data_IF_677825954963
#
_entry.id   IF_677825954963
#
_cell.length_a   1.000
_cell.length_b   1.000
_cell.length_c   1.000
_cell.angle_alpha   90.00
_cell.angle_beta   90.00
_cell.angle_gamma   90.00
#
_symmetry.space_group_name_H-M   'P 1'
#
loop_
_entity.id
_entity.type
_entity.pdbx_description
1 polymer ?
#
# COMPACT_ATOMS: atom_id res chain seq x y z
N UNK A 1 25.30 -2.62 33.96
CA UNK A 1 24.98 -1.57 33.18
C UNK A 1 23.98 -2.16 32.24
N UNK A 2 23.49 -1.41 31.94
CA UNK A 2 21.93 -2.11 31.39
C UNK A 2 21.83 -2.92 29.65
N UNK A 3 21.48 -3.89 29.62
CA UNK A 3 21.21 -4.50 28.70
C UNK A 3 20.11 -3.67 27.68
N UNK A 4 20.54 -3.31 26.48
CA UNK A 4 19.67 -2.42 25.79
C UNK A 4 18.57 -3.25 25.26
N UNK A 5 17.25 -2.64 25.50
CA UNK A 5 16.33 -3.08 24.86
C UNK A 5 16.37 -2.91 23.53
N UNK A 6 15.67 -4.41 23.03
CA UNK A 6 16.11 -4.13 21.49
C UNK A 6 15.76 -3.28 20.53
N UNK A 7 16.86 -2.49 19.88
CA UNK A 7 16.43 -1.92 18.46
C UNK A 7 16.13 -2.76 17.86
N UNK A 8 15.30 -3.54 16.85
CA UNK A 8 14.96 -3.74 15.72
C UNK A 8 15.98 -3.01 14.64
N UNK A 9 16.18 -3.18 13.23
CA UNK A 9 16.96 -2.72 12.66
C UNK A 9 16.02 -1.41 11.58
N UNK A 10 16.50 -0.12 12.04
CA UNK A 10 16.41 1.22 11.81
C UNK A 10 15.75 0.57 10.45
N UNK A 11 13.88 1.28 10.79
CA UNK A 11 12.81 0.82 9.65
C UNK A 11 12.85 2.28 8.96
N UNK A 12 13.08 3.68 9.42
CA UNK A 12 12.66 4.78 9.47
C UNK A 12 13.00 5.35 7.88
N UNK A 13 14.19 5.30 7.82
CA UNK A 13 14.39 5.20 5.78
C UNK A 13 12.82 4.42 5.00
N UNK A 14 12.94 3.02 5.41
CA UNK A 14 11.45 2.25 4.57
C UNK A 14 10.46 2.97 5.03
N UNK A 15 10.20 3.99 5.64
CA UNK A 15 8.60 4.63 5.75
C UNK A 15 8.63 5.90 5.26
N UNK A 16 9.99 6.90 5.31
CA UNK A 16 10.48 7.86 4.24
C UNK A 16 9.87 7.49 3.25
N UNK A 17 10.50 6.56 2.38
CA UNK A 17 10.00 6.51 1.06
C UNK A 17 9.06 6.24 0.19
N UNK A 18 7.84 6.19 1.28
CA UNK A 18 6.69 6.42 0.73
C UNK A 18 6.27 7.50 1.41
N UNK A 19 5.83 8.10 2.75
CA UNK A 19 5.72 9.57 2.98
C UNK A 19 5.75 10.56 1.87
N UNK A 20 7.38 10.03 1.50
CA UNK A 20 7.65 11.30 0.33
C UNK A 20 6.99 11.53 -1.20
N UNK A 21 6.08 10.44 -1.05
CA UNK A 21 4.82 10.64 -2.21
C UNK A 21 3.75 11.15 -1.67
N UNK A 22 3.83 11.18 -0.62
CA UNK A 22 2.29 11.67 0.16
C UNK A 22 1.57 10.51 0.51
N UNK A 23 1.97 9.33 0.74
CA UNK A 23 1.21 8.10 1.20
C UNK A 23 1.37 8.65 2.94
N UNK A 24 0.29 8.13 3.66
CA UNK A 24 -0.33 8.16 4.81
C UNK A 24 0.10 7.25 5.49
N UNK A 25 0.55 7.22 6.71
CA UNK A 25 1.05 6.03 7.53
C UNK A 25 -0.62 5.51 8.09
N UNK A 26 -0.75 4.43 8.51
CA UNK A 26 -1.81 4.09 9.65
C UNK A 26 -1.42 3.08 10.23
N UNK A 27 -0.44 3.76 11.81
CA UNK A 27 -0.01 2.67 12.65
C UNK A 27 -0.93 1.67 13.32
N UNK A 28 -2.15 2.25 13.66
CA UNK A 28 -3.37 1.75 14.60
C UNK A 28 -4.75 1.38 13.86
N UNK A 29 -5.22 0.64 14.87
CA UNK A 29 -6.56 0.21 14.25
C UNK A 29 -7.16 0.94 13.80
N UNK A 30 -7.38 2.11 14.60
CA UNK A 30 -8.53 3.50 14.47
C UNK A 30 -7.79 3.98 13.33
N UNK A 31 -6.38 4.23 12.74
CA UNK A 31 -6.12 4.97 11.99
C UNK A 31 -6.58 4.18 10.52
N UNK A 32 -6.68 2.55 10.44
CA UNK A 32 -7.13 2.16 9.25
C UNK A 32 -8.61 2.36 9.37
N UNK A 33 -9.58 1.94 10.23
CA UNK A 33 -11.11 2.26 10.29
C UNK A 33 -11.24 3.57 10.02
N UNK A 34 -10.47 5.08 10.51
CA UNK A 34 -10.65 6.30 10.10
C UNK A 34 -10.81 6.28 8.16
N UNK A 35 -9.32 5.82 7.65
CA UNK A 35 -9.28 5.98 6.50
C UNK A 35 -10.18 4.80 5.70
N UNK A 36 -10.65 3.57 5.79
CA UNK A 36 -11.70 3.18 5.28
C UNK A 36 -13.21 3.59 5.75
N UNK A 37 -13.44 4.37 6.47
CA UNK A 37 -14.63 5.27 6.94
C UNK A 37 -14.45 6.65 5.89
N UNK A 38 -14.04 7.11 5.97
CA UNK A 38 -14.17 8.79 5.92
C UNK A 38 -13.34 8.64 4.27
N UNK A 39 -12.48 8.24 4.44
CA UNK A 39 -12.20 8.36 2.84
C UNK A 39 -13.02 8.12 1.64
N UNK A 40 -13.50 8.79 0.45
CA UNK A 40 -14.52 8.85 -0.25
C UNK A 40 -13.64 8.89 -1.65
N UNK A 41 -14.32 8.28 -2.66
CA UNK A 41 -13.53 8.42 -3.88
C UNK A 41 -12.59 6.65 -4.04
N UNK A 42 -11.30 6.99 -4.52
CA UNK A 42 -9.73 6.66 -5.01
C UNK A 42 -9.06 6.78 -3.77
N UNK A 43 -8.55 5.19 -3.32
CA UNK A 43 -7.75 5.15 -2.40
C UNK A 43 -6.55 3.98 -2.50
N UNK A 44 -5.23 4.01 -2.45
CA UNK A 44 -4.65 3.06 -2.68
C UNK A 44 -3.80 2.93 -1.46
N UNK A 45 -3.96 1.28 -0.77
CA UNK A 45 -3.44 1.18 0.13
C UNK A 45 -1.95 0.23 0.04
N UNK A 46 -0.98 0.36 0.29
CA UNK A 46 0.81 -0.27 0.36
C UNK A 46 0.81 -0.50 1.55
N UNK A 47 0.81 -2.07 1.46
CA UNK A 47 1.10 -3.23 2.23
C UNK A 47 2.33 -3.38 2.47
N UNK A 48 3.29 -2.38 3.40
CA UNK A 48 4.96 -2.43 3.51
C UNK A 48 5.28 -3.20 4.23
N UNK A 49 6.83 -3.36 3.74
CA UNK A 49 7.47 -4.66 4.40
C UNK A 49 9.22 -4.54 4.54
N UNK A 50 9.63 -4.98 5.02
CA UNK A 50 11.21 -4.89 5.19
C UNK A 50 11.63 -5.90 4.23
N UNK A 51 10.84 -6.48 3.35
CA UNK A 51 11.55 -7.75 2.24
C UNK A 51 12.10 -6.95 0.87
N UNK A 52 12.91 -7.32 0.45
CA UNK A 52 13.91 -7.36 -0.18
C UNK A 52 13.24 -6.40 -1.89
N UNK A 53 12.17 -7.10 -1.76
CA UNK A 53 10.99 -6.59 -3.32
C UNK A 53 10.33 -5.31 -3.11
N UNK A 54 10.22 -5.08 -1.54
CA UNK A 54 9.58 -3.78 -0.88
C UNK A 54 10.37 -2.76 -1.34
N UNK A 55 11.81 -2.94 -1.08
CA UNK A 55 12.78 -1.83 -1.64
C UNK A 55 13.16 -1.74 -2.72
N UNK A 56 13.56 -2.74 -3.71
CA UNK A 56 13.82 -2.98 -5.12
C UNK A 56 12.53 -2.68 -5.89
N UNK A 57 11.21 -2.51 -5.50
CA UNK A 57 10.40 -2.71 -6.58
C UNK A 57 9.25 -2.29 -6.31
N UNK A 58 8.38 -2.69 -5.23
CA UNK A 58 7.57 -1.96 -4.57
C UNK A 58 7.19 -0.47 -4.44
N UNK A 59 8.20 -0.30 -3.25
CA UNK A 59 8.69 1.41 -3.38
C UNK A 59 8.46 2.43 -4.75
N UNK A 60 10.15 1.86 -5.45
CA UNK A 60 9.99 2.87 -6.57
C UNK A 60 9.14 2.73 -7.29
N UNK A 61 8.47 1.36 -7.79
CA UNK A 61 7.36 0.86 -8.77
C UNK A 61 6.65 2.27 -8.32
N UNK A 62 6.02 2.29 -7.16
CA UNK A 62 5.06 3.60 -6.67
C UNK A 62 5.13 4.73 -7.22
N UNK A 63 6.64 5.34 -7.03
CA UNK A 63 7.25 6.69 -7.29
C UNK A 63 7.51 6.98 -8.59
N UNK A 64 7.73 5.63 -9.41
CA UNK A 64 7.51 5.83 -10.74
C UNK A 64 6.31 5.42 -11.25
N UNK A 65 5.30 5.26 -10.65
CA UNK A 65 4.07 5.27 -11.35
C UNK A 65 3.54 6.84 -11.13
N UNK A 66 3.69 7.12 -10.08
CA UNK A 66 3.06 8.71 -9.77
C UNK A 66 3.20 9.71 -10.83
N UNK A 67 4.88 9.82 -11.02
CA UNK A 67 5.73 10.58 -11.88
C UNK A 67 5.19 10.37 -13.30
N UNK A 68 4.47 9.06 -13.69
CA UNK A 68 4.45 8.74 -15.25
C UNK A 68 3.18 8.34 -15.25
N UNK A 69 1.85 9.25 -14.33
CA UNK A 69 0.73 8.96 -14.01
C UNK A 69 -0.15 10.49 -14.27
N UNK A 70 -1.03 11.07 -15.11
CA UNK A 70 -2.04 11.76 -14.87
C UNK A 70 -3.35 11.16 -13.67
N UNK A 71 -3.57 10.23 -13.89
CA UNK A 71 -4.56 9.60 -13.17
C UNK A 71 -4.11 9.06 -11.50
N UNK A 72 -4.30 9.46 -10.61
CA UNK A 72 -3.67 9.21 -9.21
C UNK A 72 -4.60 8.72 -8.15
N UNK A 73 -4.64 8.14 -7.77
CA UNK A 73 -5.64 7.96 -6.20
C UNK A 73 -6.01 8.97 -5.42
N UNK A 74 -7.64 9.60 -5.21
CA UNK A 74 -6.87 10.62 -4.32
C UNK A 74 -6.35 10.23 -2.65
N UNK A 75 -6.72 8.85 -2.36
CA UNK A 75 -6.14 8.62 -0.87
C UNK A 75 -4.68 7.90 -1.28
N UNK A 76 -3.83 7.93 -0.49
CA UNK A 76 -2.88 6.93 -0.35
C UNK A 76 -2.47 6.83 0.69
N UNK A 77 -2.12 5.72 1.16
CA UNK A 77 -1.95 5.10 2.53
C UNK A 77 -1.05 4.10 2.33
N UNK A 78 -0.87 3.65 3.84
CA UNK A 78 0.32 2.58 4.02
C UNK A 78 0.22 1.70 5.58
N UNK A 79 0.47 0.70 5.68
CA UNK A 79 0.39 0.13 7.20
C UNK A 79 1.70 -0.72 6.57
N UNK A 80 2.53 -1.00 7.99
CA UNK A 80 3.63 -1.50 7.75
C UNK A 80 3.93 -2.82 8.31
N UNK A 81 3.49 -4.03 7.36
CA UNK A 81 4.03 -5.54 7.71
C UNK A 81 5.03 -5.81 8.62
N UNK A 82 4.86 -6.17 10.11
CA UNK A 82 6.06 -6.78 10.52
C UNK A 82 6.37 -5.59 11.68
N UNK A 83 5.82 -4.64 11.49
CA UNK A 83 6.56 -3.59 12.40
C UNK A 83 5.02 -3.01 12.87
N UNK A 84 4.27 -2.37 12.61
CA UNK A 84 2.32 -2.31 12.78
C UNK A 84 1.49 -3.30 12.29
N UNK A 85 1.79 -4.53 13.65
CA UNK A 85 0.94 -5.69 13.12
C UNK A 85 -0.38 -5.81 13.33
N UNK A 86 -0.84 -5.15 14.18
CA UNK A 86 -2.16 -4.66 14.47
C UNK A 86 -3.34 -4.11 13.64
N UNK A 87 -2.70 -2.75 13.14
CA UNK A 87 -2.87 -2.32 11.69
C UNK A 87 -3.02 -3.00 10.55
N UNK A 88 -1.84 -3.45 10.06
CA UNK A 88 -1.75 -4.63 9.59
C UNK A 88 -2.53 -5.30 8.96
N UNK A 89 -2.84 -6.60 10.45
CA UNK A 89 -3.78 -7.03 10.38
C UNK A 89 -5.73 -7.02 10.45
N UNK A 90 -5.42 -5.66 10.35
CA UNK A 90 -6.68 -4.99 10.50
C UNK A 90 -7.03 -4.14 9.49
N UNK A 91 -6.35 -4.20 8.65
CA UNK A 91 -6.20 -3.35 7.13
C UNK A 91 -6.42 -4.73 6.14
N UNK A 92 -5.99 -5.88 6.29
CA UNK A 92 -6.37 -7.38 5.81
C UNK A 92 -7.27 -7.55 5.97
N UNK A 93 -8.29 -7.55 7.13
CA UNK A 93 -9.72 -7.54 6.97
C UNK A 93 -10.69 -7.23 5.82
N UNK A 94 -10.57 -5.85 5.27
CA UNK A 94 -11.20 -5.54 4.38
C UNK A 94 -11.26 -6.29 3.32
N UNK A 95 -9.86 -7.09 3.08
CA UNK A 95 -9.68 -7.49 1.56
C UNK A 95 -9.37 -9.11 2.11
N UNK A 96 -10.39 -9.42 3.06
CA UNK A 96 -10.03 -10.98 3.40
C UNK A 96 -10.05 -12.00 2.53
N UNK A 97 -10.62 -11.44 1.06
CA UNK A 97 -10.86 -13.04 0.02
C UNK A 97 -9.64 -12.84 -0.61
N UNK A 98 -8.76 -12.06 -0.33
CA UNK A 98 -6.77 -11.94 -1.21
C UNK A 98 -6.38 -12.70 0.35
N UNK A 99 -5.17 -13.72 -0.30
CA UNK A 99 -4.08 -14.32 0.20
C UNK A 99 -3.08 -13.25 0.83
N UNK A 100 -3.48 -12.91 2.29
CA UNK A 100 -2.03 -11.97 3.04
C UNK A 100 -1.05 -12.15 2.37
N UNK A 101 -0.22 -11.08 2.08
CA UNK A 101 1.06 -11.40 1.24
C UNK A 101 1.86 -9.96 1.52
N UNK A 102 2.96 -9.65 1.81
CA UNK A 102 3.66 -8.14 1.80
C UNK A 102 5.47 -8.50 0.85
N UNK A 103 5.16 -7.26 0.43
CA UNK A 103 4.54 -6.27 -0.30
C UNK A 103 3.72 -6.55 -0.98
N UNK A 104 2.84 -5.45 -0.79
CA UNK A 104 1.75 -5.32 -1.73
C UNK A 104 0.82 -4.17 -2.19
N UNK A 105 -0.39 -4.24 -2.91
CA UNK A 105 -0.98 -2.97 -3.10
C UNK A 105 -2.55 -3.41 -3.35
N UNK A 106 -3.32 -2.76 -2.64
CA UNK A 106 -4.39 -2.98 -2.54
C UNK A 106 -5.23 -1.71 -2.96
N UNK A 107 -5.88 -1.44 -4.12
CA UNK A 107 -7.17 0.19 -4.53
C UNK A 107 -8.58 -0.59 -4.20
N UNK A 108 -8.89 0.93 -3.64
CA UNK A 108 -10.17 0.92 -3.29
C UNK A 108 -11.24 2.35 -3.80
N UNK A 109 -12.42 1.97 -4.15
CA UNK A 109 -13.22 2.93 -4.77
C UNK A 109 -14.47 3.13 -3.49
N UNK A 110 -14.43 3.87 -2.81
CA UNK A 110 -15.61 4.23 -2.12
C UNK A 110 -15.84 3.26 -0.66
N UNK A 111 -14.90 2.41 0.00
CA UNK A 111 -14.45 1.46 0.70
C UNK A 111 -14.58 0.45 0.16
N UNK A 112 -14.87 -0.22 -1.09
CA UNK A 112 -15.08 -1.21 -1.74
C UNK A 112 -13.53 -1.65 -2.84
N UNK A 113 -12.75 -2.68 -2.29
CA UNK A 113 -11.94 -3.18 -2.97
C UNK A 113 -11.81 -3.13 -4.32
N UNK A 114 -11.76 -2.92 -5.24
CA UNK A 114 -11.43 -3.09 -6.53
C UNK A 114 -10.07 -4.13 -7.18
N UNK A 115 -9.28 -3.87 -6.60
CA UNK A 115 -7.41 -4.50 -7.10
C UNK A 115 -7.02 -4.58 -6.26
N UNK A 116 -6.39 -5.61 -6.88
CA UNK A 116 -5.20 -5.86 -5.78
C UNK A 116 -3.60 -6.71 -6.55
N UNK A 117 -2.91 -5.86 -5.91
CA UNK A 117 -0.95 -6.54 -6.64
C UNK A 117 -0.74 -7.22 -5.53
N UNK A 118 -0.42 -8.92 -5.13
CA UNK A 118 -0.48 -9.52 -4.74
C UNK A 118 2.08 -9.51 -4.82
N UNK A 119 2.21 -10.21 -3.60
CA UNK A 119 3.42 -10.05 -3.53
C UNK A 119 4.04 -10.88 -4.88
N UNK A 120 3.25 -11.90 -5.36
CA UNK A 120 3.50 -12.45 -6.42
C UNK A 120 3.88 -11.66 -8.26
N UNK A 121 3.03 -10.95 -8.24
CA UNK A 121 3.43 -9.75 -8.98
C UNK A 121 4.48 -8.56 -8.76
N UNK A 122 4.95 -8.60 -7.67
CA UNK A 122 6.30 -7.67 -7.79
C UNK A 122 7.65 -8.30 -7.67
N UNK A 123 7.57 -9.60 -6.41
CA UNK A 123 8.43 -10.08 -6.41
C UNK A 123 9.27 -10.71 -8.13
N UNK A 124 10.31 -10.80 -8.22
CA UNK A 124 11.16 -11.15 -9.35
C UNK A 124 10.87 -10.14 -10.82
N UNK A 125 10.49 -8.99 -10.39
CA UNK A 125 9.74 -7.82 -11.46
C UNK A 125 10.84 -6.69 -11.02
N UNK A 126 10.63 -5.69 -12.35
CA UNK A 126 11.62 -4.34 -12.25
C UNK A 126 10.33 -3.69 -11.35
N UNK A 127 11.13 -2.41 -10.64
CA UNK A 127 10.23 -1.56 -10.19
C UNK A 127 8.88 -0.78 -11.88
N UNK A 128 9.51 -0.66 -13.07
CA UNK A 128 8.75 0.06 -13.83
C UNK A 128 7.56 -1.17 -14.41
N UNK A 129 8.00 -2.49 -14.53
CA UNK A 129 7.20 -3.26 -14.69
C UNK A 129 5.48 -3.25 -13.46
N UNK A 130 6.15 -3.05 -12.40
CA UNK A 130 4.95 -2.66 -11.21
C UNK A 130 4.97 -1.56 -11.40
N UNK A 131 5.22 -0.64 -11.73
CA UNK A 131 4.40 0.71 -12.20
C UNK A 131 3.62 0.71 -13.32
N UNK A 132 3.74 0.06 -14.61
CA UNK A 132 2.99 -0.16 -15.13
C UNK A 132 1.53 -0.83 -15.07
N UNK A 133 1.55 -2.06 -13.82
CA UNK A 133 0.61 -2.52 -13.07
C UNK A 133 -0.08 -1.60 -12.40
N UNK A 134 0.21 -0.52 -11.62
CA UNK A 134 0.04 0.40 -10.30
C UNK A 134 -0.93 1.27 -11.32
N UNK A 135 -0.38 1.71 -12.50
CA UNK A 135 -0.87 2.56 -13.26
C UNK A 135 -2.34 2.26 -14.24
N UNK A 136 -2.27 1.02 -14.57
CA UNK A 136 -3.32 -0.19 -15.19
C UNK A 136 -4.49 0.05 -14.20
N UNK A 137 -4.53 -0.41 -12.55
CA UNK A 137 -5.14 -0.03 -11.82
C UNK A 137 -5.92 1.36 -11.84
N UNK A 138 -4.92 2.26 -11.57
CA UNK A 138 -5.33 3.67 -11.83
C UNK A 138 -6.35 4.14 -12.81
N UNK A 139 -5.88 4.07 -13.93
CA UNK A 139 -6.90 4.46 -15.22
C UNK A 139 -7.87 3.22 -15.00
N UNK A 140 -7.70 2.44 -15.11
CA UNK A 140 -9.33 1.66 -14.84
C UNK A 140 -10.08 1.54 -13.99
N UNK A 141 -9.82 2.86 -12.99
CA UNK A 141 -10.74 2.75 -11.86
C UNK A 141 -11.00 4.56 -11.85
N UNK A 142 -10.45 5.52 -12.64
CA UNK A 142 -10.91 6.22 -12.88
C UNK A 142 -11.75 6.92 -13.47
N UNK A 143 -12.72 8.06 -12.33
CA UNK A 143 -14.10 8.09 -12.93
C UNK A 143 -14.77 7.24 -12.66
N UNK A 144 -14.30 5.76 -12.61
CA UNK A 144 -15.77 4.66 -12.23
C UNK A 144 -16.25 4.29 -11.54
N UNK A 145 -17.35 5.35 -10.91
CA UNK A 145 -18.40 4.66 -10.02
C UNK A 145 -19.14 3.35 -11.15
N UNK A 146 -18.09 2.32 -11.06
CA UNK A 146 -18.73 1.28 -11.50
C UNK A 146 -19.32 0.33 -10.24
N UNK A 147 -21.17 0.98 -10.35
CA UNK A 147 -21.92 0.08 -9.86
C UNK A 147 -21.99 -0.98 -10.50
N UNK A 148 -21.56 -2.23 -9.78
CA UNK A 148 -21.84 -3.78 -9.56
C UNK A 148 -23.22 -4.19 -10.68
N UNK A 149 -22.81 -5.01 -11.70
CA UNK A 149 -23.85 -5.28 -12.70
C UNK A 149 -24.25 -6.68 -11.59
#
# INVERSE_FOLDING_TARGET
MQFGFGMGPDTSWMREELTQFGVEELKTTEDVDRAMKEYNGTMLLVINSVCGCAAGNARPGLGIALQHTEVKPDHMVTVFAGQDKEATAHARAYFSEFPPSSPSFAYFVDGEIKAMIPRHRIEGRTAEQVAGDLKMVFEAFDGKKEGDE
#
